data_IF_817597795739
#
_entry.id   IF_817597795739
#
_cell.length_a   1.000
_cell.length_b   1.000
_cell.length_c   1.000
_cell.angle_alpha   90.00
_cell.angle_beta   90.00
_cell.angle_gamma   90.00
#
_symmetry.space_group_name_H-M   'P 1'
#
loop_
_entity.id
_entity.type
_entity.pdbx_description
1 polymer ?
#
# COMPACT_ATOMS: atom_id res chain seq x y z
N UNK A 1 -11.39 7.40 47.77
CA UNK A 1 -10.41 8.33 46.78
C UNK A 1 -10.14 7.49 45.62
N UNK A 2 -10.79 7.67 44.30
CA UNK A 2 -10.54 7.62 42.89
C UNK A 2 -9.33 7.15 42.76
N UNK A 3 -9.17 5.82 42.48
CA UNK A 3 -7.63 5.76 41.43
C UNK A 3 -8.09 5.72 40.33
N UNK A 4 -8.26 6.75 39.84
CA UNK A 4 -9.04 6.76 38.43
C UNK A 4 -7.82 7.68 37.97
N UNK A 5 -6.71 7.15 37.49
CA UNK A 5 -5.15 7.92 36.60
C UNK A 5 -5.80 7.53 35.14
N UNK A 6 -5.45 8.31 33.98
CA UNK A 6 -5.04 7.68 32.66
C UNK A 6 -3.74 6.82 32.97
N UNK A 7 -3.59 5.49 32.77
CA UNK A 7 -3.01 4.77 32.41
C UNK A 7 -1.75 5.26 31.58
N UNK A 8 -0.30 4.96 31.41
CA UNK A 8 0.75 4.87 30.78
C UNK A 8 0.47 4.76 29.22
N UNK A 9 0.17 5.38 28.38
CA UNK A 9 -0.79 5.08 27.18
C UNK A 9 -2.56 5.71 26.81
N UNK A 10 -3.02 5.62 27.67
CA UNK A 10 -4.30 6.04 27.63
C UNK A 10 -4.62 7.21 26.85
N UNK A 11 -5.06 7.56 25.50
CA UNK A 11 -5.71 8.53 25.33
C UNK A 11 -4.29 9.58 24.67
N UNK A 12 -3.15 8.86 24.34
CA UNK A 12 -1.99 9.77 23.83
C UNK A 12 -2.34 9.05 22.36
N UNK A 13 -1.48 10.24 21.42
CA UNK A 13 -1.80 9.99 20.15
C UNK A 13 -0.39 9.03 20.08
N UNK A 14 -0.52 7.93 19.63
CA UNK A 14 0.77 7.65 19.01
C UNK A 14 1.40 8.18 17.57
N UNK A 15 2.29 9.25 17.79
CA UNK A 15 3.28 9.44 16.63
C UNK A 15 3.47 8.74 15.94
N UNK A 16 2.90 7.62 14.65
CA UNK A 16 3.00 6.83 14.08
C UNK A 16 4.34 7.29 12.88
N UNK A 17 5.27 6.94 12.88
CA UNK A 17 6.15 6.76 11.79
C UNK A 17 5.22 7.29 10.85
N UNK A 18 5.24 8.60 10.40
CA UNK A 18 4.88 9.30 8.85
C UNK A 18 4.91 8.05 7.95
N UNK A 19 4.05 7.40 8.14
CA UNK A 19 3.63 6.48 6.57
C UNK A 19 4.64 7.77 5.00
N UNK A 20 5.18 6.82 4.71
CA UNK A 20 5.91 8.05 3.19
C UNK A 20 5.28 7.01 2.25
N UNK A 21 3.85 7.93 2.63
CA UNK A 21 2.69 7.33 1.38
C UNK A 21 2.85 7.57 0.39
N UNK A 22 4.38 7.25 -0.58
CA UNK A 22 4.78 7.69 -1.77
C UNK A 22 3.52 7.34 -2.48
N UNK A 23 2.67 8.00 -2.97
CA UNK A 23 1.00 7.94 -3.67
C UNK A 23 1.26 8.09 -5.64
N UNK A 24 1.61 7.10 -6.47
CA UNK A 24 1.78 7.29 -7.78
C UNK A 24 0.55 7.07 -8.36
N UNK A 25 0.05 8.27 -9.48
CA UNK A 25 -0.89 7.79 -9.98
C UNK A 25 -0.82 7.87 -11.37
N UNK A 26 -1.19 6.69 -12.24
CA UNK A 26 -1.01 6.93 -14.11
C UNK A 26 -2.49 6.85 -14.31
N UNK A 27 -2.83 7.76 -15.78
CA UNK A 27 -4.08 7.08 -16.54
C UNK A 27 -3.90 5.96 -17.02
N UNK A 28 -4.46 5.05 -17.22
CA UNK A 28 -4.85 3.47 -18.11
C UNK A 28 -6.12 3.84 -19.04
N UNK A 29 -5.97 3.75 -20.27
CA UNK A 29 -6.92 3.12 -21.24
C UNK A 29 -7.92 2.33 -20.23
N UNK A 30 -9.32 2.18 -20.62
CA UNK A 30 -9.99 0.73 -20.28
C UNK A 30 -9.49 -0.50 -20.43
N UNK A 31 -8.59 -0.75 -21.98
CA UNK A 31 -8.26 -1.98 -22.48
C UNK A 31 -7.43 -2.66 -21.53
N UNK A 32 -5.95 -1.52 -21.24
CA UNK A 32 -5.03 -1.85 -20.49
C UNK A 32 -5.26 -2.11 -18.93
N UNK A 33 -6.05 -1.39 -17.96
CA UNK A 33 -6.55 -1.46 -17.68
C UNK A 33 -7.46 -3.55 -16.94
N UNK A 34 -8.26 -3.45 -18.03
CA UNK A 34 -8.44 -4.86 -17.98
C UNK A 34 -7.63 -6.29 -17.99
N UNK A 35 -6.48 -5.67 -18.57
CA UNK A 35 -5.66 -6.52 -18.96
C UNK A 35 -4.92 -6.85 -17.85
N UNK A 36 -4.18 -6.17 -16.86
CA UNK A 36 -4.23 -5.96 -15.86
C UNK A 36 -4.56 -6.62 -14.72
N UNK A 37 -5.70 -6.10 -14.69
CA UNK A 37 -6.82 -6.91 -13.81
C UNK A 37 -6.92 -8.33 -14.07
N UNK A 38 -6.71 -8.86 -15.52
CA UNK A 38 -6.59 -10.21 -15.64
C UNK A 38 -5.76 -11.20 -14.82
N UNK A 39 -4.35 -10.32 -15.06
CA UNK A 39 -3.37 -10.93 -14.49
C UNK A 39 -3.05 -10.67 -12.94
N UNK A 40 -3.79 -9.46 -12.33
CA UNK A 40 -3.67 -9.79 -10.95
C UNK A 40 -4.86 -10.66 -10.68
N UNK A 41 -5.79 -10.94 -11.36
CA UNK A 41 -6.76 -11.70 -10.63
C UNK A 41 -5.88 -13.64 -10.51
N UNK A 42 -5.39 -13.97 -12.11
CA UNK A 42 -4.75 -14.83 -12.08
C UNK A 42 -3.37 -15.02 -10.65
N UNK A 43 -3.04 -14.31 -10.20
CA UNK A 43 -1.79 -14.31 -9.36
C UNK A 43 -2.75 -14.15 -8.07
N UNK A 44 -3.61 -13.96 -7.93
CA UNK A 44 -4.37 -13.71 -6.40
C UNK A 44 -3.86 -12.68 -5.56
N UNK A 45 -3.86 -11.40 -6.51
CA UNK A 45 -3.09 -10.04 -5.92
C UNK A 45 -4.31 -9.08 -6.62
N UNK A 46 -4.05 -7.67 -5.73
CA UNK A 46 -4.66 -6.81 -5.53
C UNK A 46 -4.32 -6.44 -6.89
N UNK A 47 -4.69 -5.13 -8.23
CA UNK A 47 -4.09 -4.33 -8.61
C UNK A 47 -3.04 -3.56 -8.70
N UNK A 48 -3.11 -3.03 -7.83
CA UNK A 48 -2.12 -1.76 -7.16
C UNK A 48 -0.43 -3.08 -6.61
N UNK A 49 -0.93 -4.27 -6.10
CA UNK A 49 -0.30 -5.06 -5.48
C UNK A 49 1.02 -5.88 -6.63
N UNK A 50 0.15 -5.85 -7.66
CA UNK A 50 0.27 -6.69 -9.34
C UNK A 50 1.35 -5.45 -9.76
N UNK A 51 0.96 -4.40 -9.68
CA UNK A 51 1.71 -3.31 -10.80
C UNK A 51 3.07 -3.13 -9.57
N UNK A 52 2.64 -2.84 -7.93
CA UNK A 52 4.14 -2.95 -7.78
C UNK A 52 5.31 -3.97 -7.94
N UNK A 53 4.79 -5.00 -7.71
CA UNK A 53 5.25 -6.55 -7.91
C UNK A 53 6.33 -6.12 -9.29
N UNK A 54 5.62 -6.10 -10.51
CA UNK A 54 6.25 -5.83 -11.98
C UNK A 54 7.15 -4.94 -11.65
N UNK A 55 6.97 -3.52 -11.23
CA UNK A 55 7.46 -2.50 -11.06
C UNK A 55 9.25 -2.99 -10.36
N UNK A 56 8.58 -3.68 -9.42
CA UNK A 56 10.31 -3.54 -8.26
C UNK A 56 10.67 -5.19 -9.43
N UNK A 57 10.15 -5.77 -10.02
CA UNK A 57 11.06 -7.09 -10.80
C UNK A 57 11.65 -5.92 -11.95
N UNK A 58 11.35 -5.05 -12.65
CA UNK A 58 12.25 -4.30 -13.68
C UNK A 58 13.07 -3.23 -13.33
N UNK A 59 12.90 -3.23 -12.05
CA UNK A 59 13.99 -2.26 -11.39
C UNK A 59 15.10 -3.45 -11.33
N UNK A 60 15.18 -4.59 -10.53
CA UNK A 60 16.09 -5.36 -10.21
C UNK A 60 16.54 -5.98 -11.80
N UNK A 61 16.04 -5.78 -12.81
CA UNK A 61 16.68 -6.51 -14.07
C UNK A 61 17.26 -5.62 -14.44
N UNK A 62 17.31 -4.10 -14.84
CA UNK A 62 18.06 -2.66 -15.27
C UNK A 62 19.62 -2.80 -14.09
N UNK A 63 19.27 -3.16 -12.91
CA UNK A 63 20.68 -2.81 -12.02
C UNK A 63 21.20 -4.35 -12.18
#
# INVERSE_FOLDING_TARGET
MPRGGARKGAGRKIEGSEKAEVRVMFRLTKETYNLINTYAQKENLSVGQYVRKVAILNIKDNN
#
